data_IF_843392185951
#
_entry.id   IF_843392185951
#
_cell.length_a   1.000
_cell.length_b   1.000
_cell.length_c   1.000
_cell.angle_alpha   90.00
_cell.angle_beta   90.00
_cell.angle_gamma   90.00
#
_symmetry.space_group_name_H-M   'P 1'
#
loop_
_entity.id
_entity.type
_entity.pdbx_description
1 polymer ?
#
# COMPACT_ATOMS: atom_id res chain seq x y z
N UNK A 1 26.05 12.97 -23.57
CA UNK A 1 24.77 12.94 -22.89
C UNK A 1 25.18 11.94 -21.95
N UNK A 2 25.59 12.25 -20.57
CA UNK A 2 26.28 10.98 -19.61
C UNK A 2 25.31 9.88 -19.15
N UNK A 3 24.86 8.65 -20.10
CA UNK A 3 24.14 7.88 -19.77
C UNK A 3 25.30 7.16 -18.25
N UNK A 4 24.78 8.08 -16.92
CA UNK A 4 25.17 7.41 -15.86
C UNK A 4 24.42 6.60 -15.44
N UNK A 5 25.12 5.12 -15.84
CA UNK A 5 24.85 3.42 -15.42
C UNK A 5 24.11 3.46 -14.20
N UNK A 6 22.33 3.18 -14.22
CA UNK A 6 21.87 3.16 -12.62
C UNK A 6 22.82 2.67 -11.39
N UNK A 7 23.41 3.48 -10.94
CA UNK A 7 24.23 2.96 -9.53
C UNK A 7 23.33 1.46 -8.59
N UNK A 8 22.38 1.18 -9.08
CA UNK A 8 21.38 0.74 -8.51
C UNK A 8 21.02 -0.74 -8.95
N UNK A 9 21.32 -0.57 -10.57
CA UNK A 9 21.17 -1.77 -11.26
C UNK A 9 21.67 -2.96 -10.92
N UNK A 10 22.62 -3.71 -9.73
CA UNK A 10 23.40 -4.47 -9.49
C UNK A 10 22.36 -4.93 -8.43
N UNK A 11 21.76 -4.48 -7.87
CA UNK A 11 20.58 -4.66 -6.64
C UNK A 11 19.36 -5.88 -7.20
N UNK A 12 19.18 -5.30 -8.35
CA UNK A 12 17.93 -6.17 -9.00
C UNK A 12 18.56 -7.77 -9.98
N UNK A 13 20.08 -7.69 -10.02
CA UNK A 13 19.89 -9.20 -9.81
C UNK A 13 20.37 -10.21 -8.85
N UNK A 14 20.62 -9.30 -8.19
CA UNK A 14 20.24 -10.45 -6.96
C UNK A 14 19.73 -11.71 -6.68
N UNK A 15 19.88 -12.80 -6.49
CA UNK A 15 19.48 -14.26 -6.10
C UNK A 15 18.05 -13.97 -6.04
N UNK A 16 17.03 -14.36 -6.63
CA UNK A 16 15.81 -13.83 -6.39
C UNK A 16 14.92 -12.74 -6.53
N UNK A 17 15.99 -11.87 -7.21
CA UNK A 17 14.80 -10.18 -6.90
C UNK A 17 14.07 -10.54 -8.58
N UNK A 18 14.59 -11.38 -9.36
CA UNK A 18 13.90 -11.06 -10.50
C UNK A 18 12.46 -11.84 -10.57
N UNK A 19 13.03 -12.77 -9.95
CA UNK A 19 11.51 -13.61 -9.78
C UNK A 19 10.75 -13.24 -9.01
N UNK A 20 11.07 -12.81 -7.48
CA UNK A 20 10.06 -12.18 -7.04
C UNK A 20 9.08 -10.94 -7.44
N UNK A 21 9.94 -10.32 -8.54
CA UNK A 21 9.62 -8.73 -9.26
C UNK A 21 8.27 -9.56 -10.49
N UNK A 22 8.77 -10.69 -11.08
CA UNK A 22 8.00 -11.38 -11.63
C UNK A 22 6.64 -11.64 -11.20
N UNK A 23 6.81 -12.45 -10.26
CA UNK A 23 5.44 -12.85 -9.38
C UNK A 23 4.66 -11.91 -8.80
N UNK A 24 5.20 -10.58 -8.36
CA UNK A 24 4.64 -9.66 -8.02
C UNK A 24 4.02 -8.67 -9.26
N UNK A 25 4.23 -8.69 -10.38
CA UNK A 25 4.20 -8.58 -11.32
C UNK A 25 2.78 -8.91 -11.92
N UNK A 26 2.91 -10.29 -12.00
CA UNK A 26 1.52 -11.27 -12.26
C UNK A 26 0.43 -10.96 -11.91
N UNK A 27 0.79 -10.88 -9.99
CA UNK A 27 -0.41 -10.62 -8.97
C UNK A 27 -0.93 -9.23 -9.64
N UNK A 28 -0.45 -8.03 -9.19
CA UNK A 28 -0.83 -7.13 -9.88
C UNK A 28 -1.86 -7.13 -11.10
N UNK A 29 -0.98 -7.68 -12.34
CA UNK A 29 -2.15 -7.63 -13.35
C UNK A 29 -2.93 -8.44 -12.78
N UNK A 30 -3.08 -9.45 -12.76
CA UNK A 30 -4.65 -10.07 -12.24
C UNK A 30 -5.42 -9.68 -11.53
N UNK A 31 -4.82 -8.63 -10.91
CA UNK A 31 -5.82 -7.39 -9.63
C UNK A 31 -6.61 -6.28 -10.79
N UNK A 32 -5.48 -6.19 -11.30
CA UNK A 32 -6.05 -5.33 -12.56
C UNK A 32 -7.14 -5.46 -13.86
N UNK A 33 -6.96 -6.60 -13.96
CA UNK A 33 -7.90 -7.46 -14.63
C UNK A 33 -9.08 -7.94 -14.38
N UNK A 34 -9.14 -8.36 -13.02
CA UNK A 34 -10.61 -8.43 -12.31
C UNK A 34 -11.22 -7.35 -12.39
N UNK A 35 -12.39 -8.32 -12.74
CA UNK A 35 -13.86 -7.53 -13.00
C UNK A 35 -14.22 -6.23 -11.98
N UNK A 36 -14.51 -6.66 -10.57
CA UNK A 36 -14.57 -5.35 -10.07
C UNK A 36 -13.55 -4.65 -9.86
N UNK A 37 -11.96 -4.82 -9.92
CA UNK A 37 -11.20 -3.86 -9.74
C UNK A 37 -11.69 -2.90 -11.09
N UNK A 38 -12.03 -3.30 -11.96
CA UNK A 38 -12.32 -2.37 -13.61
C UNK A 38 -13.59 -1.40 -13.18
N UNK A 39 -14.40 -1.69 -12.31
CA UNK A 39 -15.79 -1.25 -12.44
C UNK A 39 -15.93 -0.08 -11.12
N UNK A 40 -15.05 -0.56 -10.00
CA UNK A 40 -15.31 -0.17 -8.74
C UNK A 40 -13.89 0.15 -8.07
N UNK A 41 -12.61 0.98 -9.05
CA UNK A 41 -11.30 0.97 -8.66
C UNK A 41 -11.54 2.25 -7.68
N UNK A 42 -12.00 3.57 -7.83
CA UNK A 42 -12.34 4.00 -6.34
C UNK A 42 -12.59 3.72 -5.36
N UNK A 43 -13.51 3.05 -5.28
CA UNK A 43 -14.02 2.23 -3.55
C UNK A 43 -12.97 1.20 -3.10
N UNK A 44 -12.26 0.53 -4.22
CA UNK A 44 -11.16 -0.54 -3.76
C UNK A 44 -9.98 0.20 -3.25
N UNK A 45 -9.80 1.31 -4.51
CA UNK A 45 -8.53 2.27 -3.90
C UNK A 45 -8.53 3.17 -2.46
N UNK A 46 -9.54 3.46 -2.34
CA UNK A 46 -10.06 3.80 -0.92
C UNK A 46 -10.13 3.00 0.50
N UNK A 47 -10.30 1.94 0.03
CA UNK A 47 -10.11 1.03 1.42
C UNK A 47 -8.97 0.03 1.09
N UNK A 48 -8.57 0.29 0.27
CA UNK A 48 -7.09 -0.33 -0.02
C UNK A 48 -6.28 0.45 0.72
N UNK A 49 -6.26 1.44 0.98
CA UNK A 49 -5.59 2.65 1.59
C UNK A 49 -5.83 2.82 2.91
N UNK A 50 -7.17 2.74 3.36
CA UNK A 50 -7.09 2.52 4.32
C UNK A 50 -6.79 1.37 5.52
N UNK A 51 -6.39 0.05 4.47
CA UNK A 51 -6.20 -1.02 5.37
C UNK A 51 -4.49 -0.86 5.63
N UNK A 52 -4.17 -0.18 4.30
CA UNK A 52 -2.71 -0.07 4.43
C UNK A 52 -1.96 0.98 5.59
N UNK A 53 -2.67 2.14 5.72
CA UNK A 53 -2.67 2.56 7.06
C UNK A 53 -2.66 2.54 8.55
N UNK A 54 -3.88 1.35 8.51
CA UNK A 54 -3.95 0.76 9.93
C UNK A 54 -2.75 -0.41 9.68
N UNK A 55 -2.43 -0.75 9.04
CA UNK A 55 -1.72 -1.85 9.13
C UNK A 55 0.18 -1.14 9.59
N UNK A 56 -0.05 -0.07 8.46
CA UNK A 56 1.35 0.46 9.23
C UNK A 56 1.45 1.39 10.51
N UNK A 57 -0.04 1.73 11.00
CA UNK A 57 -0.29 1.98 12.48
C UNK A 57 0.20 1.24 13.48
N UNK A 58 -0.25 -0.14 13.23
CA UNK A 58 -0.20 -1.25 13.85
C UNK A 58 1.13 -1.24 13.53
N UNK A 59 2.40 -1.21 12.91
CA UNK A 59 3.52 -1.30 12.95
C UNK A 59 4.24 -0.67 13.80
N UNK A 60 3.40 0.26 14.18
CA UNK A 60 3.91 1.47 14.74
C UNK A 60 3.32 1.42 16.36
N UNK A 61 3.01 0.30 16.57
CA UNK A 61 2.26 0.04 17.97
C UNK A 61 0.61 0.86 18.44
N UNK A 62 0.06 1.19 17.49
CA UNK A 62 -1.17 1.56 17.10
C UNK A 62 -1.87 0.67 17.01
N UNK A 63 -2.42 -0.36 17.19
CA UNK A 63 -3.38 -1.20 16.70
C UNK A 63 -5.26 -1.11 17.09
N UNK A 64 -6.13 -0.25 16.14
CA UNK A 64 -7.07 -0.62 16.32
C UNK A 64 -7.69 -1.26 15.08
N UNK A 65 -8.84 -1.73 15.70
CA UNK A 65 -9.88 -2.74 14.91
C UNK A 65 -9.89 -1.83 13.48
N UNK A 66 -10.30 -2.73 12.08
CA UNK A 66 -10.29 -1.57 11.17
C UNK A 66 -12.05 -1.31 11.38
N UNK A 67 -13.16 -2.00 11.24
CA UNK A 67 -14.28 -1.23 11.73
C UNK A 67 -14.68 -0.15 12.47
N UNK A 68 -13.40 0.28 13.38
CA UNK A 68 -13.84 1.76 14.25
C UNK A 68 -12.84 2.62 13.22
N UNK A 69 -11.86 2.49 12.44
CA UNK A 69 -11.30 3.51 11.61
C UNK A 69 -11.78 3.34 10.43
N UNK A 70 -12.76 2.63 9.89
CA UNK A 70 -14.21 2.54 9.04
C UNK A 70 -15.21 3.93 9.50
N UNK A 71 -15.22 3.76 10.48
CA UNK A 71 -17.00 4.74 11.33
C UNK A 71 -16.20 6.52 11.87
N UNK A 72 -14.62 6.71 12.38
CA UNK A 72 -14.21 7.29 12.21
C UNK A 72 -14.27 8.89 10.88
N UNK A 73 -14.70 9.54 11.10
CA UNK A 73 -15.08 10.92 10.41
C UNK A 73 -14.43 11.91 10.98
N UNK A 74 -14.10 12.30 12.19
CA UNK A 74 -13.45 13.48 12.52
C UNK A 74 -11.89 13.27 12.28
N UNK A 75 -11.29 12.91 11.35
CA UNK A 75 -10.22 13.11 11.08
C UNK A 75 -9.82 14.65 10.76
N UNK A 76 -10.12 15.64 11.81
CA UNK A 76 -9.01 17.11 11.43
C UNK A 76 -7.53 16.75 11.96
N UNK A 77 -6.53 16.91 10.92
CA UNK A 77 -5.56 17.72 11.69
C UNK A 77 -5.60 19.11 13.18
N UNK A 78 -6.30 17.98 13.88
CA UNK A 78 -6.10 18.81 15.12
C UNK A 78 -4.97 18.79 16.58
N UNK A 79 -4.33 19.67 16.85
CA UNK A 79 -3.54 19.69 17.85
C UNK A 79 -3.97 18.32 19.37
N UNK A 80 -3.31 17.69 19.79
CA UNK A 80 -3.25 17.24 20.63
C UNK A 80 -4.24 16.04 20.63
N UNK A 81 -3.75 14.84 21.08
CA UNK A 81 -4.65 13.59 20.93
C UNK A 81 -5.69 13.05 21.91
N UNK A 82 -6.59 13.53 22.39
CA UNK A 82 -7.51 13.73 23.34
C UNK A 82 -7.85 11.92 23.82
N UNK A 83 -7.13 11.53 25.08
CA UNK A 83 -7.23 10.68 25.48
C UNK A 83 -8.76 10.26 25.83
N UNK A 84 -9.31 8.49 25.29
CA UNK A 84 -10.45 8.27 26.43
C UNK A 84 -9.89 7.20 27.19
#
# INVERSE_FOLDING_TARGET
MRTNADPLAALGALPGVTDSVDSVRKAVDRVYGHRVMRRRSTEITSEAALRGARASAALAGADWALEEVRRRTDFSAAGEPRAV
#
